data_IF_711101439557
#
_entry.id   IF_711101439557
#
_cell.length_a   1.000
_cell.length_b   1.000
_cell.length_c   1.000
_cell.angle_alpha   90.00
_cell.angle_beta   90.00
_cell.angle_gamma   90.00
#
_symmetry.space_group_name_H-M   'P 1'
#
loop_
_entity.id
_entity.type
_entity.pdbx_description
1 polymer ?
#
# COMPACT_ATOMS: atom_id res chain seq x y z
N UNK A 1 4.37 -24.25 8.70
CA UNK A 1 4.25 -22.77 7.86
C UNK A 1 3.15 -21.57 7.76
N UNK A 2 3.12 -20.47 7.75
CA UNK A 2 2.52 -20.07 8.43
C UNK A 2 1.68 -19.54 7.21
N UNK A 3 0.22 -19.81 7.27
CA UNK A 3 -0.91 -19.55 6.62
C UNK A 3 -1.00 -17.77 6.29
N UNK A 4 -1.40 -17.49 5.31
CA UNK A 4 -1.53 -16.37 5.09
C UNK A 4 -2.77 -15.74 5.85
N UNK A 5 -3.78 -16.46 6.40
CA UNK A 5 -4.51 -15.52 6.77
C UNK A 5 -4.37 -15.17 8.29
N UNK A 6 -3.32 -16.32 8.67
CA UNK A 6 -2.55 -15.66 10.54
C UNK A 6 -1.79 -14.86 10.33
N UNK A 7 -0.99 -14.57 8.99
CA UNK A 7 -0.18 -13.11 8.80
C UNK A 7 -0.91 -11.79 8.80
N UNK A 8 -2.23 -12.32 8.06
CA UNK A 8 -3.13 -10.89 7.99
C UNK A 8 -3.60 -10.16 9.23
N UNK A 9 -3.06 -10.88 10.62
CA UNK A 9 -3.36 -10.36 11.84
C UNK A 9 -2.39 -10.53 12.30
N UNK A 10 -1.31 -10.50 12.31
CA UNK A 10 -0.12 -10.05 12.94
C UNK A 10 0.16 -8.82 12.49
N UNK A 11 1.22 -8.82 13.67
CA UNK A 11 1.52 -6.99 13.55
C UNK A 11 2.77 -7.20 12.69
N UNK A 12 3.31 -6.38 12.05
CA UNK A 12 4.41 -6.64 11.17
C UNK A 12 5.15 -5.02 11.86
N UNK A 13 6.38 -5.30 12.29
CA UNK A 13 7.43 -4.57 12.52
C UNK A 13 8.15 -3.96 11.23
N UNK A 14 8.27 -2.72 11.50
CA UNK A 14 8.86 -2.12 10.45
C UNK A 14 9.88 -0.96 11.59
N UNK A 15 10.95 -0.10 10.61
CA UNK A 15 12.16 0.59 11.55
C UNK A 15 12.05 1.98 10.48
N UNK A 16 12.02 3.02 11.05
CA UNK A 16 11.82 4.56 10.13
C UNK A 16 13.16 5.13 10.83
N UNK A 17 13.89 5.44 11.01
CA UNK A 17 15.11 6.45 11.35
C UNK A 17 15.30 5.90 12.60
N UNK A 18 15.21 4.63 12.63
CA UNK A 18 16.15 3.94 14.03
C UNK A 18 14.62 3.45 15.20
N UNK A 19 13.49 4.05 14.17
CA UNK A 19 12.55 4.20 15.78
C UNK A 19 11.73 2.91 14.85
N UNK A 20 11.49 1.96 15.66
CA UNK A 20 10.40 0.54 15.39
C UNK A 20 8.93 1.12 15.78
N UNK A 21 8.25 0.70 14.52
CA UNK A 21 7.19 0.95 14.40
C UNK A 21 6.24 -0.04 14.12
N UNK A 22 5.18 -0.59 14.56
CA UNK A 22 4.17 -1.33 14.70
C UNK A 22 2.90 -1.25 13.33
N UNK A 23 3.01 -2.15 12.87
CA UNK A 23 1.54 -2.10 11.34
C UNK A 23 1.40 -2.98 11.10
N UNK A 24 0.03 -3.06 11.00
CA UNK A 24 -1.46 -4.21 10.72
C UNK A 24 -1.18 -4.33 9.19
N UNK A 25 -1.52 -5.57 8.82
CA UNK A 25 -2.53 -5.07 7.38
C UNK A 25 -3.57 -4.84 6.91
N UNK A 26 -3.94 -3.75 5.88
CA UNK A 26 -4.85 -3.04 6.45
C UNK A 26 -6.40 -4.21 6.73
N UNK A 27 -7.41 -3.20 6.84
CA UNK A 27 -9.25 -4.10 6.51
C UNK A 27 -9.35 -3.13 5.52
N UNK A 28 -10.54 -3.60 4.78
CA UNK A 28 -11.11 -3.51 3.85
C UNK A 28 -11.47 -2.04 4.04
N UNK A 29 -12.04 -1.31 4.70
CA UNK A 29 -11.79 -0.17 5.15
C UNK A 29 -10.98 0.62 5.10
N UNK A 30 -9.54 0.47 4.94
CA UNK A 30 -8.53 1.39 5.32
C UNK A 30 -8.17 0.92 3.40
N UNK A 31 -8.11 -0.23 2.88
CA UNK A 31 -7.72 -0.57 1.30
C UNK A 31 -8.49 0.68 0.76
N UNK A 32 -9.91 0.77 0.98
CA UNK A 32 -10.66 1.49 0.05
C UNK A 32 -9.85 2.92 0.66
N UNK A 33 -9.67 3.53 1.63
CA UNK A 33 -9.31 4.88 2.11
C UNK A 33 -7.74 4.97 1.43
N UNK A 34 -7.09 4.01 1.58
CA UNK A 34 -5.99 4.13 0.57
C UNK A 34 -5.93 4.15 -1.06
N UNK A 35 -6.82 3.33 -1.28
CA UNK A 35 -7.15 3.64 -2.79
C UNK A 35 -7.63 4.97 -2.90
N UNK A 36 -8.53 5.49 -2.70
CA UNK A 36 -8.91 6.96 -2.56
C UNK A 36 -8.02 8.05 -2.21
N UNK A 37 -7.44 7.55 -1.84
CA UNK A 37 -6.21 8.82 -1.21
C UNK A 37 -5.06 8.40 -3.09
N UNK A 38 -5.14 7.32 -3.25
CA UNK A 38 -4.41 7.43 -4.44
C UNK A 38 -5.03 8.01 -5.77
N UNK A 39 -6.37 7.88 -5.90
CA UNK A 39 -7.35 8.37 -6.41
C UNK A 39 -6.80 9.86 -6.64
N UNK A 40 -7.17 10.56 -5.47
CA UNK A 40 -6.84 11.97 -4.91
C UNK A 40 -5.30 12.51 -5.26
N UNK A 41 -4.54 12.06 -5.02
CA UNK A 41 -2.79 12.10 -5.19
C UNK A 41 -2.66 12.66 -6.67
N UNK A 42 -3.53 11.19 -7.58
CA UNK A 42 -3.15 11.33 -9.11
C UNK A 42 -3.85 12.50 -9.81
N UNK A 43 -5.09 12.99 -9.47
CA UNK A 43 -5.96 13.57 -10.23
C UNK A 43 -6.86 12.55 -10.70
N UNK A 44 -7.23 11.31 -10.35
CA UNK A 44 -7.59 10.13 -10.87
C UNK A 44 -6.75 9.59 -12.13
N UNK A 45 -6.18 10.18 -12.02
CA UNK A 45 -4.94 9.34 -13.33
C UNK A 45 -3.97 8.44 -13.32
N UNK A 46 -4.33 7.11 -12.36
CA UNK A 46 -3.37 7.05 -11.56
C UNK A 46 -2.96 5.80 -12.46
N UNK A 47 -4.06 5.02 -12.96
CA UNK A 47 -4.30 4.34 -14.09
C UNK A 47 -2.85 4.42 -15.27
N UNK A 48 -3.24 6.01 -15.98
CA UNK A 48 -2.65 6.29 -16.75
C UNK A 48 -1.39 6.47 -16.49
N UNK A 49 -0.78 7.29 -15.50
CA UNK A 49 0.38 7.42 -15.29
C UNK A 49 1.28 6.20 -15.28
N UNK A 50 0.60 5.10 -14.98
CA UNK A 50 1.64 3.85 -14.64
C UNK A 50 1.38 2.96 -15.81
N UNK A 51 0.88 3.24 -16.53
CA UNK A 51 0.49 2.82 -17.72
C UNK A 51 1.54 3.44 -19.12
N UNK A 52 2.28 4.91 -18.51
CA UNK A 52 2.63 5.85 -19.48
C UNK A 52 3.97 5.39 -20.04
N UNK A 53 4.55 4.84 -19.45
CA UNK A 53 5.89 4.67 -19.95
C UNK A 53 7.29 5.42 -19.21
N UNK A 54 6.60 7.01 -18.77
CA UNK A 54 7.55 7.84 -18.60
C UNK A 54 7.72 7.85 -17.04
N UNK A 55 9.36 7.97 -17.21
CA UNK A 55 9.91 7.56 -15.81
C UNK A 55 9.58 8.83 -14.83
N UNK A 56 9.22 9.86 -14.81
CA UNK A 56 8.77 10.56 -13.91
C UNK A 56 7.38 10.48 -13.62
N UNK A 57 6.39 9.68 -14.42
CA UNK A 57 5.09 9.07 -14.01
C UNK A 57 4.83 7.79 -12.99
N UNK A 58 5.85 7.35 -13.64
CA UNK A 58 6.09 6.23 -13.09
C UNK A 58 6.93 6.48 -11.50
N UNK A 59 7.78 7.17 -11.04
CA UNK A 59 8.44 7.78 -10.14
C UNK A 59 6.92 8.08 -9.75
N UNK A 60 6.01 9.21 -10.06
CA UNK A 60 5.51 9.48 -9.11
C UNK A 60 4.06 8.25 -8.63
N UNK A 61 4.52 7.47 -9.04
CA UNK A 61 3.01 6.42 -8.90
C UNK A 61 3.99 5.73 -7.70
N UNK A 62 4.90 5.56 -7.77
CA UNK A 62 5.39 5.18 -6.49
C UNK A 62 5.64 5.85 -5.24
N UNK A 63 5.84 7.07 -5.26
CA UNK A 63 5.67 7.80 -4.38
C UNK A 63 4.11 7.99 -4.11
N UNK A 64 2.85 8.07 -4.74
CA UNK A 64 1.61 7.77 -4.24
C UNK A 64 1.33 6.74 -3.55
N UNK A 65 1.91 5.28 -4.27
CA UNK A 65 2.02 4.17 -3.65
C UNK A 65 2.28 4.14 -1.98
N UNK A 66 3.41 4.86 -1.87
CA UNK A 66 4.03 5.07 -0.40
C UNK A 66 3.37 6.10 0.47
N UNK A 67 2.58 7.39 -0.34
CA UNK A 67 2.04 7.69 0.44
C UNK A 67 1.08 7.99 0.97
N UNK A 68 0.07 7.08 -0.13
CA UNK A 68 -0.98 6.60 0.66
C UNK A 68 -0.75 5.70 1.60
N UNK A 69 -0.18 4.83 1.61
CA UNK A 69 -0.03 3.57 2.56
C UNK A 69 0.28 4.48 3.87
N UNK A 70 1.14 5.11 4.05
CA UNK A 70 1.80 5.88 5.32
C UNK A 70 0.46 6.69 5.86
N UNK A 71 0.04 7.45 5.33
CA UNK A 71 -0.94 8.52 5.88
C UNK A 71 -2.25 7.90 6.53
N UNK A 72 -2.47 6.28 5.76
CA UNK A 72 -3.82 5.42 6.28
C UNK A 72 -2.96 4.86 7.53
N UNK A 73 -1.81 3.63 7.42
CA UNK A 73 -1.36 3.07 8.12
C UNK A 73 -0.20 3.49 8.98
N UNK A 74 0.17 4.13 9.06
CA UNK A 74 1.74 4.83 9.48
C UNK A 74 1.73 6.78 9.95
N UNK A 75 0.86 6.66 10.86
CA UNK A 75 0.45 8.24 10.94
C UNK A 75 1.79 8.31 11.84
N UNK A 76 2.52 7.60 12.58
CA UNK A 76 3.80 8.57 13.40
C UNK A 76 4.53 9.03 12.93
N UNK A 77 4.71 8.53 11.26
CA UNK A 77 5.93 8.44 10.82
C UNK A 77 5.44 10.67 10.22
N UNK A 78 4.60 10.61 9.92
CA UNK A 78 3.84 12.03 9.52
C UNK A 78 4.62 12.72 10.98
N UNK A 79 3.82 12.24 12.28
CA UNK A 79 4.35 12.85 13.14
C UNK A 79 5.74 12.77 13.52
N UNK A 80 6.61 12.05 13.40
CA UNK A 80 8.15 11.85 13.16
C UNK A 80 8.43 13.30 12.41
N UNK A 81 8.03 13.38 11.35
CA UNK A 81 8.27 14.19 10.14
C UNK A 81 8.09 15.80 10.50
N UNK A 82 7.47 16.20 11.43
CA UNK A 82 6.36 17.42 11.92
C UNK A 82 5.79 17.68 10.78
N UNK A 83 5.03 16.77 10.03
CA UNK A 83 4.23 17.23 8.94
C UNK A 83 2.92 18.03 9.37
N UNK A 84 2.59 19.13 9.19
CA UNK A 84 1.28 19.51 9.98
C UNK A 84 -0.14 18.52 9.76
N UNK A 85 -1.24 18.26 10.82
CA UNK A 85 -2.25 18.03 10.39
C UNK A 85 -2.81 18.84 9.30
N UNK A 86 -3.71 18.36 8.03
CA UNK A 86 -4.30 19.02 7.15
C UNK A 86 -3.41 19.55 6.36
N UNK A 87 -2.09 19.42 5.93
CA UNK A 87 -0.53 19.14 5.13
C UNK A 87 -0.74 17.84 4.34
N UNK A 88 -0.90 17.85 2.92
CA UNK A 88 -0.40 16.52 1.96
C UNK A 88 0.41 16.00 2.55
N UNK A 89 1.08 14.75 2.41
CA UNK A 89 2.52 14.48 2.56
C UNK A 89 3.14 14.02 1.09
N UNK A 90 2.33 14.69 0.14
CA UNK A 90 2.66 14.76 -1.40
C UNK A 90 3.33 16.07 -1.17
N UNK A 91 3.18 17.35 -0.71
CA UNK A 91 3.80 18.51 -0.14
C UNK A 91 4.92 18.71 -0.32
N UNK A 92 5.90 17.44 1.16
CA UNK A 92 7.04 17.41 1.14
C UNK A 92 7.99 17.52 -0.18
N UNK A 93 9.06 17.76 0.32
CA UNK A 93 10.47 18.16 -0.43
C UNK A 93 10.64 17.04 -0.97
N UNK A 94 11.43 16.78 -2.09
CA UNK A 94 11.28 15.96 -3.49
C UNK A 94 12.62 15.25 -2.30
N UNK A 95 13.39 15.94 -1.29
CA UNK A 95 14.47 14.65 -0.63
C UNK A 95 13.55 13.58 -0.44
N UNK A 96 12.74 14.03 1.08
CA UNK A 96 12.00 13.82 1.48
C UNK A 96 11.28 12.56 1.28
N UNK A 97 10.65 12.90 0.03
CA UNK A 97 9.33 11.87 -0.84
C UNK A 97 10.51 11.04 -1.16
N UNK A 98 11.80 11.04 -1.79
CA UNK A 98 12.62 10.56 -2.27
C UNK A 98 13.05 9.05 -1.15
N UNK A 99 13.34 9.76 0.11
CA UNK A 99 13.43 9.10 1.35
C UNK A 99 12.32 8.22 1.68
N UNK A 100 11.19 8.46 1.97
CA UNK A 100 9.74 7.83 2.19
C UNK A 100 9.49 6.90 1.34
N UNK A 101 9.92 6.84 -0.18
CA UNK A 101 9.51 5.83 -1.05
C UNK A 101 10.60 5.27 -1.39
N UNK A 102 11.86 4.98 -0.97
CA UNK A 102 12.57 3.97 -1.07
C UNK A 102 12.25 3.41 0.38
N UNK A 103 12.08 4.02 1.28
CA UNK A 103 11.87 3.36 2.60
C UNK A 103 10.50 2.44 2.29
N UNK A 104 9.40 2.63 2.28
CA UNK A 104 8.29 2.10 2.21
C UNK A 104 8.13 0.38 1.12
N UNK A 105 9.37 1.26 -0.04
CA UNK A 105 9.25 0.19 -1.14
C UNK A 105 10.18 -1.16 -0.59
N UNK A 106 10.86 -0.93 0.39
CA UNK A 106 12.06 -1.67 1.22
C UNK A 106 11.63 -2.34 2.22
N UNK A 107 10.79 -1.90 3.27
CA UNK A 107 10.23 -1.91 4.00
C UNK A 107 8.69 -2.54 4.40
N UNK A 108 7.78 -2.20 3.39
CA UNK A 108 6.43 -2.53 3.60
C UNK A 108 5.84 -3.42 2.32
N UNK A 109 6.51 -2.75 0.92
CA UNK A 109 5.19 -3.29 -0.36
C UNK A 109 5.47 -4.35 -0.70
N UNK A 110 7.21 -5.32 0.04
CA UNK A 110 7.32 -6.79 -0.60
C UNK A 110 6.31 -8.02 0.28
N UNK A 111 6.02 -7.21 1.76
CA UNK A 111 5.02 -7.32 2.41
C UNK A 111 3.88 -7.42 2.47
N UNK A 112 3.49 -6.14 1.93
CA UNK A 112 1.80 -5.39 1.49
C UNK A 112 1.33 -5.97 0.13
N UNK A 113 2.18 -6.30 -0.31
CA UNK A 113 1.93 -6.83 -2.43
C UNK A 113 1.91 -8.33 -1.80
N UNK A 114 2.65 -9.08 -1.18
CA UNK A 114 2.64 -10.41 -1.27
C UNK A 114 1.51 -11.13 -0.28
N UNK A 115 0.38 -10.24 0.78
CA UNK A 115 -0.67 -10.93 0.97
C UNK A 115 -1.20 -10.48 0.67
N UNK A 116 -1.67 -9.08 -0.67
CA UNK A 116 -3.01 -8.87 -1.11
C UNK A 116 -2.66 -9.12 -2.27
N UNK A 117 -1.88 -10.17 -2.97
CA UNK A 117 -1.45 -10.99 -4.18
C UNK A 117 -2.05 -12.47 -3.56
N UNK A 118 -2.12 -12.98 -2.61
CA UNK A 118 -2.63 -13.89 -2.19
C UNK A 118 -4.32 -13.96 -1.70
N UNK A 119 -4.84 -12.59 -1.12
CA UNK A 119 -5.76 -12.33 -0.58
C UNK A 119 -7.05 -12.16 -2.41
N UNK A 120 -6.18 -12.03 -2.95
CA UNK A 120 -6.62 -11.82 -4.59
C UNK A 120 -6.95 -13.13 -5.37
N UNK A 121 -5.89 -13.98 -5.11
CA UNK A 121 -6.05 -15.65 -5.60
C UNK A 121 -6.67 -15.86 -4.87
N UNK A 122 -7.15 -16.05 -3.83
CA UNK A 122 -8.19 -17.00 -2.93
C UNK A 122 -9.29 -16.53 -3.42
N UNK A 123 -9.80 -15.47 -3.33
CA UNK A 123 -11.10 -14.37 -3.65
C UNK A 123 -11.42 -15.46 -5.27
N UNK A 124 -10.33 -15.16 -6.44
CA UNK A 124 -10.79 -15.64 -7.71
C UNK A 124 -10.18 -17.25 -7.88
N UNK A 125 -9.88 -18.17 -6.55
CA UNK A 125 -9.33 -19.22 -6.91
C UNK A 125 -10.99 -20.34 -6.37
N UNK A 126 -12.09 -19.47 -7.04
CA UNK A 126 -13.22 -20.57 -6.56
C UNK A 126 -13.36 -21.37 -6.84
N UNK A 127 -13.89 -22.65 -6.30
CA UNK A 127 -13.93 -23.51 -6.70
C UNK A 127 -15.29 -23.48 -8.28
N UNK A 128 -14.68 -23.45 -8.95
CA UNK A 128 -15.50 -23.29 -9.41
C UNK A 128 -16.18 -23.42 -9.70
N UNK A 129 -16.96 -22.96 -8.67
CA UNK A 129 -17.68 -23.04 -8.45
C UNK A 129 -18.23 -23.85 -9.36
N UNK A 130 -17.65 -22.99 -9.82
CA UNK A 130 -17.32 -24.27 -10.33
C UNK A 130 -17.83 -24.82 -10.72
N UNK A 131 -17.62 -25.02 -10.50
CA UNK A 131 -17.56 -25.59 -10.94
C UNK A 131 -17.99 -26.42 -11.03
N UNK A 132 -18.16 -26.61 -10.83
CA UNK A 132 -18.85 -27.58 -10.77
C UNK A 132 -19.30 -27.58 -11.00
N UNK A 133 -19.71 -27.06 -11.20
CA UNK A 133 -19.86 -27.10 -11.35
C UNK A 133 -20.20 -27.62 -11.75
N UNK A 134 -20.17 -27.29 -12.42
CA UNK A 134 -20.36 -27.48 -11.97
C UNK A 134 -20.32 -28.07 -12.09
N UNK A 135 -20.19 -27.86 -12.90
CA UNK A 135 -19.68 -28.57 -12.44
C UNK A 135 -19.84 -29.27 -12.84
N UNK A 136 -20.34 -29.53 -13.12
CA UNK A 136 -20.32 -29.95 -12.77
C UNK A 136 -20.76 -29.78 -12.08
N UNK A 137 -20.75 -30.62 -12.32
CA UNK A 137 -21.30 -30.38 -11.96
C UNK A 137 -21.30 -30.61 -11.57
#
# INVERSE_FOLDING_TARGET
MKDYVQQLSEVKVVEFRGTKLNVKFPNVGEMIDIENLKTAYSGGRYGVMLASGVKSMIYAVDVIDAMSFIEIKLKAVRNMLNVPEGQSLMSVDSALASELTAWYKQQIAPWYNSLMSKLYEAGNAQPSLNDDGGKDA
#
